data_IF_976780766060
#
_entry.id   IF_976780766060
#
_cell.length_a   1.000
_cell.length_b   1.000
_cell.length_c   1.000
_cell.angle_alpha   90.00
_cell.angle_beta   90.00
_cell.angle_gamma   90.00
#
_symmetry.space_group_name_H-M   'P 1'
#
loop_
_entity.id
_entity.type
_entity.pdbx_description
1 polymer ?
#
# COMPACT_ATOMS: atom_id res chain seq x y z
N UNK A 1 14.40 12.28 -21.98
CA UNK A 1 15.87 11.97 -21.10
C UNK A 1 15.27 12.16 -19.73
N UNK A 2 14.82 12.66 -18.69
CA UNK A 2 14.33 12.43 -17.89
C UNK A 2 13.95 11.90 -16.96
N UNK A 3 12.98 10.77 -17.99
CA UNK A 3 12.69 9.10 -17.37
C UNK A 3 13.35 8.13 -17.70
N UNK A 4 14.39 8.13 -18.70
CA UNK A 4 15.36 7.33 -18.60
C UNK A 4 16.77 6.70 -17.12
N UNK A 5 16.88 8.72 -17.19
CA UNK A 5 17.86 8.72 -15.78
C UNK A 5 17.10 8.68 -14.60
N UNK A 6 15.77 8.75 -13.99
CA UNK A 6 15.22 8.43 -12.95
C UNK A 6 15.41 6.89 -13.34
N UNK A 7 14.73 6.23 -13.88
CA UNK A 7 14.86 4.70 -14.46
C UNK A 7 16.35 4.31 -14.06
N UNK A 8 16.96 4.67 -14.71
CA UNK A 8 18.99 4.31 -13.94
C UNK A 8 19.02 4.47 -12.39
N UNK A 9 18.68 5.53 -12.07
CA UNK A 9 18.98 5.84 -10.65
C UNK A 9 17.96 5.15 -9.86
N UNK A 10 16.67 4.70 -10.19
CA UNK A 10 15.84 3.49 -9.59
C UNK A 10 16.63 2.18 -9.33
N UNK A 11 17.52 1.55 -10.80
CA UNK A 11 17.94 0.28 -10.87
C UNK A 11 18.94 0.00 -10.05
N UNK A 12 19.82 1.33 -10.21
CA UNK A 12 21.25 1.35 -9.30
C UNK A 12 20.72 1.14 -7.93
N UNK A 13 19.40 2.24 -7.24
CA UNK A 13 19.07 1.97 -6.05
C UNK A 13 18.79 0.45 -5.30
N UNK A 14 17.74 -0.11 -6.30
CA UNK A 14 17.28 -1.49 -6.25
C UNK A 14 18.15 -2.42 -6.10
N UNK A 15 19.46 -2.30 -6.69
CA UNK A 15 20.23 -3.46 -7.21
C UNK A 15 21.47 -3.10 -5.90
N UNK A 16 21.75 -2.09 -5.60
CA UNK A 16 22.35 -1.73 -4.40
C UNK A 16 22.38 -1.47 -2.64
N UNK A 17 21.11 -0.48 -3.14
CA UNK A 17 21.08 -0.11 -1.48
C UNK A 17 19.62 -1.01 -0.94
N UNK A 18 18.72 -1.74 -1.95
CA UNK A 18 17.97 -2.77 -1.11
C UNK A 18 18.69 -3.92 -0.29
N UNK A 19 19.40 -4.69 -1.00
CA UNK A 19 20.46 -5.88 -0.46
C UNK A 19 21.07 -5.30 0.73
N UNK A 20 21.52 -4.17 0.73
CA UNK A 20 22.40 -3.68 2.05
C UNK A 20 21.55 -3.33 3.45
N UNK A 21 20.50 -3.14 2.88
CA UNK A 21 19.27 -2.87 4.05
C UNK A 21 18.81 -4.14 4.41
N UNK A 22 18.15 -4.78 3.27
CA UNK A 22 17.94 -6.40 4.03
C UNK A 22 19.45 -7.02 4.72
N UNK A 23 20.31 -6.76 4.69
CA UNK A 23 21.07 -7.35 5.24
C UNK A 23 21.53 -6.76 6.75
N UNK A 24 21.37 -5.74 6.51
CA UNK A 24 21.86 -4.79 7.53
C UNK A 24 20.97 -4.66 8.61
N UNK A 25 19.22 -4.81 7.96
CA UNK A 25 18.29 -4.19 8.84
C UNK A 25 17.25 -5.54 9.07
N UNK A 26 17.17 -6.45 8.18
CA UNK A 26 16.39 -7.63 8.13
C UNK A 26 15.88 -8.41 9.34
N UNK A 27 16.95 -9.02 9.83
CA UNK A 27 16.74 -9.56 11.17
C UNK A 27 16.32 -9.29 12.26
N UNK A 28 17.21 -8.29 12.27
CA UNK A 28 16.71 -7.23 13.93
C UNK A 28 14.87 -6.65 13.54
N UNK A 29 14.62 -6.25 12.19
CA UNK A 29 13.22 -5.91 12.07
C UNK A 29 11.95 -6.57 12.30
N UNK A 30 12.67 -8.04 12.18
CA UNK A 30 11.59 -9.29 12.34
C UNK A 30 11.60 -10.02 13.41
N UNK A 31 12.31 -9.78 14.69
CA UNK A 31 12.70 -10.04 15.94
C UNK A 31 11.82 -9.66 16.27
N UNK A 32 10.60 -8.75 16.55
CA UNK A 32 9.83 -8.45 16.96
C UNK A 32 8.19 -9.15 16.66
N UNK A 33 8.50 -10.20 15.57
CA UNK A 33 7.26 -10.68 15.09
C UNK A 33 7.17 -11.89 15.27
N UNK A 34 5.61 -12.37 15.02
CA UNK A 34 5.14 -14.25 15.37
C UNK A 34 6.18 -14.76 14.59
N UNK A 35 6.24 -14.51 13.81
CA UNK A 35 7.05 -15.45 12.54
C UNK A 35 8.39 -15.64 12.67
N UNK A 36 9.11 -14.55 13.77
CA UNK A 36 10.66 -14.91 14.50
C UNK A 36 10.86 -16.04 14.53
N UNK A 37 9.64 -16.34 15.65
CA UNK A 37 9.75 -17.61 16.88
C UNK A 37 9.48 -18.82 16.17
N UNK A 38 8.76 -18.61 14.74
CA UNK A 38 7.85 -20.18 14.30
C UNK A 38 8.95 -20.19 13.31
N UNK A 39 10.18 -20.01 12.96
CA UNK A 39 11.08 -20.27 12.19
C UNK A 39 11.40 -19.48 10.88
N UNK A 40 10.60 -18.19 10.69
CA UNK A 40 10.59 -17.37 9.89
C UNK A 40 9.13 -17.07 9.46
N UNK A 41 8.88 -16.02 8.11
CA UNK A 41 8.13 -15.47 7.77
C UNK A 41 6.96 -16.65 6.53
N UNK A 42 5.88 -16.98 7.04
CA UNK A 42 4.99 -17.90 6.65
C UNK A 42 5.13 -17.23 4.66
N UNK A 43 5.12 -18.61 3.85
CA UNK A 43 5.07 -18.45 2.52
C UNK A 43 3.52 -18.17 2.13
N UNK A 44 3.34 -17.43 0.96
CA UNK A 44 2.03 -17.32 0.71
C UNK A 44 2.40 -17.31 -0.85
N UNK A 45 1.15 -17.87 -1.28
CA UNK A 45 1.32 -18.52 -3.07
C UNK A 45 1.05 -16.98 -3.77
N UNK A 46 0.97 -16.29 -4.87
CA UNK A 46 0.51 -15.37 -5.69
C UNK A 46 0.10 -15.68 -6.64
N UNK A 47 -0.99 -15.15 -7.57
CA UNK A 47 -1.16 -15.24 -8.95
C UNK A 47 -1.71 -13.80 -9.53
N UNK A 48 -0.16 -12.88 -10.10
CA UNK A 48 -0.36 -12.06 -10.19
C UNK A 48 -0.77 -11.67 -11.95
N UNK A 49 -1.03 -12.79 -12.41
CA UNK A 49 -1.18 -12.82 -13.89
C UNK A 49 -2.85 -12.40 -14.62
N UNK A 50 -2.58 -12.00 -15.66
CA UNK A 50 -4.40 -12.03 -16.28
C UNK A 50 -5.06 -13.33 -15.83
N UNK A 51 -5.99 -13.23 -15.57
CA UNK A 51 -6.80 -14.37 -15.17
C UNK A 51 -8.05 -14.70 -16.11
N UNK A 52 -8.78 -15.75 -16.54
CA UNK A 52 -9.98 -15.87 -17.10
C UNK A 52 -10.83 -14.75 -16.76
N UNK A 53 -11.46 -13.85 -17.43
CA UNK A 53 -12.86 -12.86 -17.25
C UNK A 53 -11.45 -11.07 -17.45
N UNK A 54 -10.08 -11.27 -17.12
CA UNK A 54 -9.56 -10.26 -17.97
C UNK A 54 -9.95 -9.48 -19.26
N UNK A 55 -10.91 -8.87 -19.47
CA UNK A 55 -11.29 -8.14 -21.11
C UNK A 55 -9.88 -7.42 -21.57
N UNK A 56 -10.59 -7.40 -22.98
CA UNK A 56 -9.40 -6.24 -23.32
C UNK A 56 -8.49 -4.84 -23.20
N UNK A 57 -10.17 -4.27 -22.02
CA UNK A 57 -10.01 -2.94 -21.71
C UNK A 57 -9.22 -3.20 -20.09
N UNK A 58 -8.93 -4.32 -19.86
CA UNK A 58 -8.05 -4.53 -18.54
C UNK A 58 -6.53 -3.59 -18.92
N UNK A 59 -6.47 -2.21 -17.90
CA UNK A 59 -5.39 -1.55 -17.57
C UNK A 59 -4.13 -2.67 -16.95
N UNK A 60 -4.27 -3.33 -17.14
CA UNK A 60 -2.53 -4.24 -16.78
C UNK A 60 -1.64 -3.67 -17.66
N UNK A 61 -1.00 -2.83 -16.83
CA UNK A 61 0.52 -2.73 -17.38
C UNK A 61 1.48 -3.43 -16.81
N UNK A 62 2.17 -4.48 -18.08
CA UNK A 62 2.67 -5.40 -18.01
C UNK A 62 4.12 -4.49 -16.99
N UNK A 63 4.34 -3.67 -17.41
CA UNK A 63 5.54 -2.69 -17.07
C UNK A 63 6.26 -3.12 -15.44
N UNK A 64 4.92 -1.81 -14.79
CA UNK A 64 4.83 -1.18 -13.60
C UNK A 64 4.59 -2.24 -12.84
N UNK A 65 3.54 -3.01 -12.96
CA UNK A 65 3.02 -3.63 -12.17
C UNK A 65 4.04 -5.55 -11.83
N UNK A 66 4.78 -5.81 -12.78
CA UNK A 66 5.68 -7.23 -12.81
C UNK A 66 7.23 -6.22 -12.12
N UNK A 67 7.17 -5.14 -11.46
CA UNK A 67 8.11 -4.17 -10.47
C UNK A 67 7.90 -4.68 -9.36
N UNK A 68 6.53 -4.83 -8.63
CA UNK A 68 6.71 -4.88 -7.28
C UNK A 68 6.51 -6.01 -7.23
N UNK A 69 5.82 -6.89 -8.15
CA UNK A 69 5.45 -8.23 -8.13
C UNK A 69 7.09 -8.63 -8.07
N UNK A 70 7.80 -8.17 -8.79
CA UNK A 70 9.60 -8.98 -9.21
C UNK A 70 10.58 -8.49 -7.49
N UNK A 71 10.12 -7.10 -7.27
CA UNK A 71 10.44 -6.76 -5.84
C UNK A 71 10.13 -7.29 -4.67
N UNK A 72 9.02 -8.20 -4.35
CA UNK A 72 8.95 -8.57 -3.00
C UNK A 72 8.70 -10.15 -3.21
N UNK A 73 8.48 -10.99 -4.72
CA UNK A 73 7.63 -12.11 -4.55
C UNK A 73 9.62 -12.67 -5.16
N UNK A 74 9.10 -14.18 -4.25
CA UNK A 74 10.03 -15.06 -5.00
C UNK A 74 9.84 -15.82 -5.54
N UNK A 75 10.77 -16.73 -6.68
CA UNK A 75 10.25 -17.23 -7.79
C UNK A 75 10.15 -18.71 -7.10
N UNK A 76 9.47 -19.78 -7.26
CA UNK A 76 9.13 -21.21 -6.76
C UNK A 76 10.65 -21.97 -6.62
N UNK A 77 10.64 -22.73 -5.39
CA UNK A 77 12.41 -23.32 -5.56
C UNK A 77 11.96 -24.28 -6.65
N UNK A 78 13.32 -24.38 -7.35
CA UNK A 78 13.32 -25.37 -8.17
C UNK A 78 14.32 -26.65 -7.08
N UNK A 79 14.65 -27.72 -8.06
CA UNK A 79 14.75 -28.90 -6.91
C UNK A 79 16.18 -28.98 -6.70
N UNK A 80 17.47 -28.58 -7.38
CA UNK A 80 18.54 -28.77 -7.42
C UNK A 80 19.32 -28.20 -6.33
N UNK A 81 20.17 -28.73 -6.25
CA UNK A 81 21.00 -28.63 -5.07
C UNK A 81 21.77 -26.93 -5.04
N UNK A 82 22.14 -26.25 -6.41
CA UNK A 82 22.66 -25.04 -6.76
C UNK A 82 21.09 -23.71 -6.53
N UNK A 83 20.19 -24.40 -6.73
CA UNK A 83 19.29 -23.39 -6.80
C UNK A 83 18.59 -23.41 -5.53
N UNK A 84 19.14 -24.15 -4.27
CA UNK A 84 19.02 -24.55 -3.08
C UNK A 84 19.68 -23.35 -2.19
N UNK A 85 20.88 -23.12 -2.46
CA UNK A 85 22.09 -22.39 -2.49
C UNK A 85 21.95 -20.97 -2.83
N UNK A 86 21.73 -20.55 -3.92
CA UNK A 86 21.55 -19.40 -4.47
C UNK A 86 19.91 -18.86 -4.11
N UNK A 87 18.94 -20.03 -3.99
CA UNK A 87 17.80 -19.58 -3.13
C UNK A 87 18.02 -18.70 -1.65
N UNK A 88 18.85 -19.85 -1.10
CA UNK A 88 19.27 -18.50 0.44
C UNK A 88 19.89 -17.70 0.09
N UNK A 89 20.93 -17.18 -0.69
CA UNK A 89 22.19 -16.10 -0.68
C UNK A 89 20.49 -15.29 -0.96
N UNK A 90 19.59 -15.63 -2.08
CA UNK A 90 18.69 -14.48 -2.56
C UNK A 90 17.81 -13.78 -1.36
N UNK A 91 17.54 -15.01 -0.48
CA UNK A 91 16.50 -14.51 0.35
C UNK A 91 17.22 -13.78 1.40
N UNK A 92 18.23 -14.22 1.55
CA UNK A 92 19.37 -12.51 2.46
C UNK A 92 19.39 -11.57 2.44
N UNK A 93 19.35 -11.67 0.77
CA UNK A 93 19.33 -10.22 -0.17
C UNK A 93 18.10 -9.90 -0.12
N UNK A 94 16.92 -10.35 -0.54
CA UNK A 94 15.76 -10.04 -0.33
C UNK A 94 15.10 -9.28 0.95
N UNK A 95 14.54 -8.10 0.26
CA UNK A 95 13.74 -7.12 1.63
C UNK A 95 12.54 -8.30 2.19
N UNK A 96 12.17 -7.75 3.23
CA UNK A 96 11.22 -8.91 4.20
C UNK A 96 9.42 -8.42 3.41
N UNK A 97 8.67 -8.30 3.00
CA UNK A 97 7.54 -8.54 2.10
C UNK A 97 6.93 -7.76 3.67
N UNK A 98 6.06 -6.42 4.17
CA UNK A 98 5.31 -6.89 5.30
C UNK A 98 3.67 -6.83 4.30
N UNK A 99 2.87 -7.57 4.66
CA UNK A 99 1.27 -7.80 4.06
C UNK A 99 0.29 -8.29 5.17
N UNK A 100 -0.73 -8.10 5.15
CA UNK A 100 -2.10 -8.65 5.83
C UNK A 100 -2.34 -10.11 4.65
N UNK A 101 -2.39 -11.27 5.25
CA UNK A 101 -2.95 -12.01 4.86
C UNK A 101 -4.33 -12.00 5.04
N UNK A 102 -5.33 -11.82 4.08
CA UNK A 102 -6.69 -11.17 4.15
C UNK A 102 -7.70 -13.02 4.92
N UNK A 103 -7.10 -14.16 3.98
CA UNK A 103 -7.88 -15.18 4.49
C UNK A 103 -7.69 -15.60 5.89
N UNK A 104 -6.30 -14.92 6.72
CA UNK A 104 -6.92 -15.38 8.09
C UNK A 104 -8.19 -14.93 8.86
N UNK A 105 -8.55 -13.89 8.18
CA UNK A 105 -9.83 -13.34 9.10
C UNK A 105 -11.32 -13.78 7.79
N UNK A 106 -11.77 -13.88 8.68
CA UNK A 106 -13.64 -14.46 8.43
C UNK A 106 -14.14 -13.26 8.33
N UNK A 107 -14.35 -12.38 9.49
CA UNK A 107 -14.58 -11.29 10.13
C UNK A 107 -13.72 -10.11 10.35
N UNK A 108 -14.54 -8.69 10.11
CA UNK A 108 -13.57 -7.43 10.67
C UNK A 108 -13.32 -7.62 12.05
N UNK A 109 -14.46 -8.69 12.90
CA UNK A 109 -13.96 -9.02 14.23
C UNK A 109 -12.79 -9.63 14.27
N UNK A 110 -12.58 -10.82 13.80
CA UNK A 110 -11.06 -11.38 13.73
C UNK A 110 -9.63 -10.12 13.40
N UNK A 111 -10.15 -9.45 12.70
CA UNK A 111 -9.32 -8.62 12.10
C UNK A 111 -9.11 -7.08 13.41
N UNK A 112 -10.01 -6.75 14.30
CA UNK A 112 -10.17 -6.13 15.27
C UNK A 112 -9.32 -6.83 16.17
N UNK A 113 -9.53 -7.70 16.14
CA UNK A 113 -8.76 -8.70 17.83
C UNK A 113 -7.26 -8.63 17.15
N UNK A 114 -6.54 -8.93 16.39
CA UNK A 114 -5.49 -8.70 15.86
C UNK A 114 -4.91 -8.06 16.40
N UNK A 115 -5.46 -6.77 15.45
CA UNK A 115 -5.40 -5.03 15.98
C UNK A 115 -5.17 -4.75 17.36
N UNK A 116 -6.08 -5.21 18.03
CA UNK A 116 -6.59 -5.17 19.78
C UNK A 116 -4.99 -5.87 20.54
N UNK A 117 -5.30 -7.39 20.00
CA UNK A 117 -3.70 -7.55 20.28
C UNK A 117 -2.36 -6.91 20.50
N UNK A 118 -2.09 -6.36 19.49
CA UNK A 118 -1.48 -5.34 18.69
C UNK A 118 -0.82 -4.36 19.59
N UNK A 119 -2.08 -3.68 19.56
CA UNK A 119 -2.45 -2.07 20.58
C UNK A 119 -3.52 -1.66 20.62
N UNK A 120 -3.59 -1.77 22.55
CA UNK A 120 -4.70 -1.12 23.18
C UNK A 120 -4.92 0.28 22.13
N UNK A 121 -4.15 0.84 21.82
CA UNK A 121 -4.52 2.22 21.56
C UNK A 121 -4.63 2.61 20.01
N UNK A 122 -5.04 1.57 18.67
CA UNK A 122 -5.51 1.53 17.35
C UNK A 122 -6.84 1.99 17.10
N UNK A 123 -7.57 1.00 17.74
CA UNK A 123 -9.08 0.99 17.68
C UNK A 123 -9.88 2.47 18.62
N UNK A 124 -9.19 2.69 19.31
CA UNK A 124 -9.33 3.79 20.26
C UNK A 124 -9.18 5.65 19.03
N UNK A 125 -8.37 5.44 18.71
CA UNK A 125 -7.88 6.80 17.55
C UNK A 125 -8.84 6.21 16.21
N UNK A 126 -8.88 5.44 15.83
CA UNK A 126 -10.03 5.22 14.57
C UNK A 126 -11.27 5.69 15.04
N UNK A 127 -12.24 5.07 16.34
CA UNK A 127 -13.13 5.56 16.81
C UNK A 127 -12.89 7.26 17.04
N UNK A 128 -11.76 7.89 17.22
CA UNK A 128 -11.82 9.02 17.70
C UNK A 128 -12.23 9.64 16.50
N UNK A 129 -11.17 9.41 15.40
CA UNK A 129 -11.12 9.98 14.34
C UNK A 129 -12.60 10.52 13.53
N UNK A 130 -13.50 9.48 13.63
CA UNK A 130 -15.27 9.27 13.47
C UNK A 130 -15.82 10.29 13.85
N UNK A 131 -15.94 10.03 15.45
CA UNK A 131 -16.27 10.91 16.46
C UNK A 131 -16.44 12.41 16.25
N UNK A 132 -15.08 12.98 15.57
CA UNK A 132 -14.07 14.23 14.76
C UNK A 132 -14.92 14.49 13.51
N UNK A 133 -15.33 13.88 13.25
CA UNK A 133 -16.11 13.99 11.76
C UNK A 133 -15.26 13.57 10.34
N UNK A 134 -14.30 13.06 10.95
CA UNK A 134 -13.74 12.14 9.61
C UNK A 134 -14.40 10.93 9.10
N UNK A 135 -14.44 10.99 7.28
CA UNK A 135 -15.34 10.14 7.01
C UNK A 135 -13.80 9.48 5.98
N UNK A 136 -13.63 8.16 5.79
CA UNK A 136 -12.88 7.54 4.60
C UNK A 136 -13.72 7.26 3.68
N UNK A 137 -13.65 7.19 2.26
CA UNK A 137 -14.27 6.85 0.74
C UNK A 137 -13.19 6.70 0.02
N UNK A 138 -13.85 5.95 -1.54
CA UNK A 138 -13.17 6.20 -2.60
C UNK A 138 -13.65 7.48 -3.56
N UNK A 139 -12.24 8.04 -4.01
CA UNK A 139 -12.47 9.42 -4.45
C UNK A 139 -11.39 9.58 -5.96
N UNK A 140 -12.28 10.56 -7.01
CA UNK A 140 -11.44 10.59 -8.11
C UNK A 140 -10.21 11.89 -7.50
N UNK A 141 -8.68 11.46 -8.17
CA UNK A 141 -7.45 12.48 -7.66
C UNK A 141 -8.18 13.95 -8.44
N UNK A 142 -8.72 14.11 -9.64
CA UNK A 142 -8.82 15.15 -10.65
C UNK A 142 -10.32 16.44 -9.32
N UNK A 143 -10.51 15.29 -8.47
CA UNK A 143 -12.07 16.36 -8.33
C UNK A 143 -10.73 16.83 -6.65
N UNK A 144 -9.84 16.72 -6.31
CA UNK A 144 -8.95 16.83 -5.15
C UNK A 144 -7.71 17.37 -5.16
N UNK A 145 -7.41 17.51 -6.50
CA UNK A 145 -5.63 18.05 -7.01
C UNK A 145 -4.97 18.89 -5.50
N UNK A 146 -5.73 19.82 -5.53
CA UNK A 146 -5.04 20.59 -4.61
C UNK A 146 -5.01 20.42 -3.16
N UNK A 147 -5.78 19.62 -2.96
CA UNK A 147 -5.91 19.01 -1.29
C UNK A 147 -4.75 17.97 -1.22
N UNK A 148 -4.85 17.31 -2.13
CA UNK A 148 -3.73 16.38 -2.12
C UNK A 148 -2.21 16.64 -2.31
N UNK A 149 -2.15 17.86 -3.65
CA UNK A 149 -0.66 18.79 -3.26
C UNK A 149 -0.66 19.16 -1.63
N UNK A 150 -1.50 19.93 -0.91
CA UNK A 150 -1.23 20.56 0.63
C UNK A 150 -0.97 18.95 1.34
N UNK A 151 -1.46 18.19 1.55
CA UNK A 151 -0.87 16.75 2.27
C UNK A 151 0.07 16.15 1.46
N UNK A 152 0.52 16.10 0.47
CA UNK A 152 1.99 16.10 -0.18
C UNK A 152 3.45 16.98 0.73
N UNK A 153 2.20 18.38 0.10
CA UNK A 153 3.68 19.62 1.24
C UNK A 153 3.47 19.64 2.32
N UNK A 154 2.49 19.34 3.14
CA UNK A 154 2.36 19.60 4.82
C UNK A 154 3.78 19.34 5.57
N UNK A 155 4.57 18.78 4.90
CA UNK A 155 6.04 18.20 6.14
C UNK A 155 7.36 17.76 5.05
N UNK A 156 8.50 18.79 5.79
CA UNK A 156 9.48 17.93 5.30
C UNK A 156 10.04 17.00 5.21
N UNK A 157 9.71 15.97 6.29
CA UNK A 157 10.19 14.91 6.93
C UNK A 157 9.01 14.02 7.03
N UNK A 158 9.15 13.22 6.70
CA UNK A 158 8.28 11.70 7.04
C UNK A 158 8.97 10.81 7.09
N UNK A 159 7.83 9.09 7.94
CA UNK A 159 8.83 8.51 8.61
C UNK A 159 9.36 7.25 7.53
N UNK A 160 9.55 8.00 5.98
CA UNK A 160 10.12 7.02 5.10
C UNK A 160 11.63 8.08 4.89
N UNK A 161 11.76 9.21 5.83
CA UNK A 161 12.89 10.01 5.49
C UNK A 161 12.24 11.66 4.36
N UNK A 162 13.06 12.44 4.22
CA UNK A 162 12.94 13.94 4.03
C UNK A 162 11.83 13.85 2.58
N UNK A 163 11.38 14.56 2.24
CA UNK A 163 10.34 14.57 1.26
C UNK A 163 10.23 15.27 0.10
N UNK A 164 10.54 15.48 -1.13
CA UNK A 164 10.99 16.16 -2.09
C UNK A 164 10.25 17.31 -2.36
N UNK A 165 8.96 16.23 -2.46
CA UNK A 165 7.29 16.90 -2.50
C UNK A 165 7.40 18.41 -2.15
N UNK A 166 8.15 18.08 -0.92
CA UNK A 166 7.77 19.59 -0.05
C UNK A 166 7.99 20.82 -0.86
N UNK A 167 9.15 20.91 -1.79
CA UNK A 167 9.89 21.93 -2.01
C UNK A 167 9.79 21.91 -3.74
N UNK A 168 9.25 21.05 -4.15
CA UNK A 168 9.22 21.56 -5.67
C UNK A 168 7.70 20.57 -6.49
N UNK A 169 6.65 20.09 -5.63
CA UNK A 169 5.89 19.27 -6.63
C UNK A 169 4.74 20.99 -6.21
N UNK A 170 4.18 20.85 -8.15
CA UNK A 170 2.79 21.97 -8.07
C UNK A 170 2.21 20.92 -7.63
N UNK A 171 0.58 21.91 -7.96
CA UNK A 171 -0.85 21.06 -7.87
C UNK A 171 -1.03 20.54 -9.59
N UNK A 172 -0.08 21.22 -10.27
CA UNK A 172 -0.32 20.61 -11.89
C UNK A 172 0.52 19.42 -11.64
N UNK A 173 1.62 19.23 -11.42
CA UNK A 173 2.50 18.19 -11.46
C UNK A 173 1.35 16.51 -10.53
N UNK A 174 0.34 17.18 -9.53
CA UNK A 174 -0.26 16.11 -9.27
C UNK A 174 -1.00 15.31 -10.19
N UNK A 175 -2.22 16.16 -10.31
CA UNK A 175 -2.87 15.89 -12.17
C UNK A 175 -3.63 16.93 -12.23
N UNK A 176 -4.42 16.85 -13.99
CA UNK A 176 -5.44 18.05 -14.22
C UNK A 176 -6.43 18.15 -12.89
N UNK A 177 -7.06 19.25 -12.47
CA UNK A 177 -7.68 19.89 -11.51
C UNK A 177 -9.37 19.74 -12.65
N UNK A 178 -10.09 18.76 -11.81
CA UNK A 178 -11.14 18.92 -12.72
C UNK A 178 -12.44 20.25 -13.00
N UNK A 179 -12.24 20.86 -13.97
CA UNK A 179 -13.50 21.20 -14.48
C UNK A 179 -15.02 21.45 -13.76
N UNK A 180 -15.50 20.58 -13.54
CA UNK A 180 -16.83 20.06 -12.99
C UNK A 180 -17.01 19.07 -11.88
N UNK A 181 -17.42 19.11 -11.38
CA UNK A 181 -17.72 17.70 -10.15
C UNK A 181 -17.33 16.41 -10.27
N UNK A 182 -16.60 15.91 -9.94
CA UNK A 182 -15.85 14.38 -10.17
C UNK A 182 -16.28 13.63 -9.44
N UNK A 183 -16.64 12.19 -9.29
CA UNK A 183 -17.26 11.40 -8.88
C UNK A 183 -15.81 10.30 -9.12
N UNK A 184 -15.51 9.12 -8.43
CA UNK A 184 -14.56 8.19 -8.69
C UNK A 184 -15.27 7.32 -10.06
N UNK A 185 -14.71 6.48 -10.92
CA UNK A 185 -15.22 5.50 -11.80
C UNK A 185 -15.08 4.52 -11.01
N UNK A 186 -15.72 3.69 -11.68
CA UNK A 186 -15.91 1.80 -11.28
C UNK A 186 -14.37 1.84 -11.75
N UNK A 187 -13.40 0.65 -12.18
CA UNK A 187 -12.43 0.05 -12.96
C UNK A 187 -12.90 -0.71 -13.85
N UNK A 188 -12.34 -0.63 -14.92
CA UNK A 188 -12.96 -1.91 -15.98
C UNK A 188 -12.65 -3.44 -15.54
N UNK A 189 -11.66 -3.93 -15.35
CA UNK A 189 -11.36 -4.81 -14.48
C UNK A 189 -11.17 -5.31 -13.29
N UNK A 190 -11.94 -6.29 -12.58
CA UNK A 190 -11.96 -6.42 -11.30
C UNK A 190 -10.72 -6.67 -10.68
N UNK A 191 -9.52 -7.41 -11.30
CA UNK A 191 -8.86 -8.00 -10.81
C UNK A 191 -7.18 -6.84 -11.23
N UNK A 192 -7.37 -5.90 -11.76
CA UNK A 192 -6.39 -5.29 -12.21
C UNK A 192 -6.61 -3.60 -12.56
N UNK A 193 -6.22 -3.02 -11.25
CA UNK A 193 -6.91 -1.76 -11.28
C UNK A 193 -6.14 -0.69 -10.30
N UNK A 194 -6.16 0.40 -9.99
CA UNK A 194 -5.71 1.60 -9.57
C UNK A 194 -7.29 2.26 -8.67
N UNK A 195 -6.93 2.29 -7.91
CA UNK A 195 -8.20 3.48 -7.31
C UNK A 195 -7.08 4.15 -5.79
N UNK A 196 -8.18 4.88 -5.48
CA UNK A 196 -7.65 6.57 -4.49
C UNK A 196 -9.02 6.19 -3.53
N UNK A 197 -8.19 6.26 -2.21
CA UNK A 197 -9.20 6.39 -1.17
C UNK A 197 -8.51 7.28 -0.46
N UNK A 198 -9.60 8.35 0.04
CA UNK A 198 -9.44 9.10 0.71
C UNK A 198 -10.01 9.46 2.52
N UNK A 199 -9.40 10.24 3.25
CA UNK A 199 -10.53 10.70 4.29
C UNK A 199 -10.56 11.98 4.40
N UNK A 200 -11.85 12.25 4.51
CA UNK A 200 -12.19 13.79 4.71
C UNK A 200 -12.81 14.07 5.96
N UNK A 201 -13.05 15.60 5.65
CA UNK A 201 -13.09 16.83 6.71
C UNK A 201 -14.19 17.01 6.56
N UNK A 202 -15.85 16.78 6.71
CA UNK A 202 -16.60 18.68 6.25
C UNK A 202 -16.34 19.81 6.71
N UNK A 203 -16.35 20.52 5.52
CA UNK A 203 -15.71 21.91 5.45
C UNK A 203 -16.69 22.60 4.41
N UNK A 204 -18.02 23.31 4.93
CA UNK A 204 -18.77 23.99 3.61
C UNK A 204 -17.96 25.05 3.17
N UNK A 205 -18.28 24.78 1.82
CA UNK A 205 -17.79 26.18 0.62
C UNK A 205 -15.98 25.59 0.53
N UNK A 206 -15.59 24.60 0.89
CA UNK A 206 -14.32 24.01 0.66
C UNK A 206 -14.21 23.66 -1.01
N UNK A 207 -13.29 24.58 -1.99
CA UNK A 207 -13.28 24.64 -3.58
C UNK A 207 -11.61 23.62 -3.97
N UNK A 208 -11.68 23.33 -4.86
CA UNK A 208 -11.19 22.34 -5.63
C UNK A 208 -10.67 23.37 -6.85
N UNK A 209 -9.84 23.67 -6.71
CA UNK A 209 -10.20 25.31 -7.98
C UNK A 209 -11.20 25.98 -8.21
N UNK A 210 -11.96 25.41 -9.37
CA UNK A 210 -13.13 26.46 -9.61
C UNK A 210 -14.80 25.22 -9.14
N UNK A 211 -14.28 24.29 -8.67
CA UNK A 211 -15.27 23.18 -8.41
C UNK A 211 -15.69 23.51 -6.79
N UNK A 212 -16.89 23.26 -5.93
CA UNK A 212 -16.54 23.52 -5.03
C UNK A 212 -16.96 21.86 -4.64
N UNK A 213 -16.72 21.66 -3.37
CA UNK A 213 -16.54 19.81 -3.19
C UNK A 213 -17.09 19.08 -1.91
N UNK A 214 -17.11 20.92 -0.94
CA UNK A 214 -17.60 21.15 0.79
C UNK A 214 -17.09 20.26 1.87
N UNK A 215 -16.18 19.88 1.42
CA UNK A 215 -15.03 18.56 2.41
C UNK A 215 -14.01 18.50 2.02
N UNK A 216 -12.52 18.86 2.70
CA UNK A 216 -11.31 18.74 2.85
C UNK A 216 -10.39 17.42 3.09
N UNK A 217 -10.27 16.94 1.41
CA UNK A 217 -9.24 15.95 1.76
C UNK A 217 -7.94 16.13 2.40
N UNK A 218 -7.80 15.35 3.69
CA UNK A 218 -6.61 15.20 4.70
C UNK A 218 -5.53 13.97 4.86
N UNK A 219 -6.29 13.22 4.10
CA UNK A 219 -5.27 11.67 4.18
C UNK A 219 -5.67 11.02 2.75
N UNK A 220 -4.97 10.43 2.09
CA UNK A 220 -5.33 9.19 1.06
C UNK A 220 -4.02 8.16 1.08
N UNK A 221 -4.60 7.24 0.25
CA UNK A 221 -4.59 5.92 0.02
C UNK A 221 -4.48 5.75 -1.80
N UNK A 222 -3.22 5.82 -2.33
CA UNK A 222 -3.00 4.60 -3.63
C UNK A 222 -3.34 3.36 -3.67
N UNK A 223 -4.42 3.07 -3.89
CA UNK A 223 -4.01 0.85 -3.93
C UNK A 223 -3.69 0.86 -5.16
N UNK A 224 -2.92 -0.02 -5.41
CA UNK A 224 -3.10 -1.00 -6.82
C UNK A 224 -2.87 -2.15 -6.82
N UNK A 225 -4.59 -2.98 -7.54
CA UNK A 225 -4.60 -4.46 -7.48
C UNK A 225 -4.09 -5.10 -8.73
N UNK A 226 -3.27 -5.86 -8.09
CA UNK A 226 -2.39 -6.99 -9.37
C UNK A 226 -2.71 -8.68 -9.20
N UNK A 227 -4.21 -9.05 -9.60
CA UNK A 227 -4.39 -10.08 -9.25
C UNK A 227 -5.25 -10.60 -8.14
N UNK A 228 -4.26 -11.37 -7.13
CA UNK A 228 -4.53 -11.36 -5.85
C UNK A 228 -3.76 -10.78 -4.46
N UNK A 229 -3.07 -9.93 -5.06
CA UNK A 229 -1.98 -8.42 -4.08
C UNK A 229 -3.08 -7.18 -4.49
N UNK A 230 -3.21 -6.58 -3.17
CA UNK A 230 -3.83 -5.34 -2.96
C UNK A 230 -2.41 -4.80 -2.42
N UNK A 231 -1.70 -4.01 -3.63
CA UNK A 231 -0.62 -2.55 -3.21
C UNK A 231 -1.01 -1.66 -2.81
N UNK A 232 -0.59 -0.77 -1.56
CA UNK A 232 -0.20 -0.19 -1.09
C UNK A 232 0.69 0.94 -1.60
N UNK A 233 0.71 1.65 -2.41
CA UNK A 233 1.75 2.39 -3.55
C UNK A 233 2.50 4.04 -2.93
N UNK A 234 1.14 4.72 -2.31
CA UNK A 234 1.39 5.89 -2.57
C UNK A 234 -0.01 6.16 -0.79
N UNK A 235 0.65 6.16 1.03
CA UNK A 235 0.00 6.33 1.57
C UNK A 235 0.42 7.90 2.61
N UNK A 236 -0.20 8.69 2.63
CA UNK A 236 0.08 10.15 3.07
C UNK A 236 -1.19 10.68 3.85
N UNK A 237 -0.85 11.55 4.79
CA UNK A 237 -1.88 12.28 5.58
C UNK A 237 -1.04 13.86 6.07
N UNK A 238 -1.92 14.28 6.14
CA UNK A 238 -1.72 15.72 6.14
C UNK A 238 -1.10 16.17 7.47
N UNK A 239 -0.04 16.88 7.30
CA UNK A 239 0.78 16.69 9.17
C UNK A 239 0.15 17.11 10.31
N UNK A 240 -1.14 18.47 9.68
CA UNK A 240 -2.02 18.90 11.18
C UNK A 240 -3.14 17.82 11.71
N UNK A 241 -3.15 17.04 10.90
CA UNK A 241 -4.36 16.19 10.84
C UNK A 241 -3.93 14.49 11.27
N UNK A 242 -2.46 13.96 10.92
CA UNK A 242 -1.66 12.86 11.77
C UNK A 242 -2.24 12.62 13.07
N UNK A 243 -2.29 13.38 14.40
CA UNK A 243 -2.49 13.20 15.38
C UNK A 243 -3.98 12.83 15.68
N UNK A 244 -4.86 13.16 14.98
CA UNK A 244 -5.96 12.68 14.97
C UNK A 244 -6.36 11.44 14.43
N UNK A 245 -5.67 10.97 14.21
CA UNK A 245 -5.73 9.35 13.84
C UNK A 245 -5.86 8.96 12.13
N UNK A 246 -5.98 9.74 11.13
CA UNK A 246 -6.83 10.07 9.95
C UNK A 246 -6.20 8.80 9.54
N UNK A 247 -4.73 8.61 9.61
CA UNK A 247 -4.30 7.46 8.58
C UNK A 247 -4.08 5.74 9.36
N UNK A 248 -4.99 5.82 10.43
CA UNK A 248 -5.50 4.48 11.16
C UNK A 248 -7.09 3.90 10.29
N UNK A 249 -7.86 5.62 10.92
CA UNK A 249 -8.82 5.34 10.06
C UNK A 249 -8.92 4.94 8.32
N UNK A 250 -7.98 5.04 7.73
CA UNK A 250 -8.43 5.27 6.48
C UNK A 250 -7.34 3.62 5.92
N UNK A 251 -6.61 3.11 6.50
CA UNK A 251 -6.11 2.16 6.86
C UNK A 251 -7.29 1.25 7.17
N UNK A 252 -7.94 1.12 8.40
CA UNK A 252 -9.20 0.46 8.96
C UNK A 252 -9.78 0.29 7.90
N UNK A 253 -10.86 1.57 7.25
CA UNK A 253 -11.99 1.58 5.99
C UNK A 253 -11.34 0.69 5.27
N UNK A 254 -10.07 0.69 5.07
CA UNK A 254 -10.27 -0.10 3.54
C UNK A 254 -9.99 -1.50 3.55
N UNK A 255 -9.02 -2.05 5.08
CA UNK A 255 -9.52 -3.59 5.46
C UNK A 255 -10.89 -3.91 5.57
N UNK A 256 -11.71 -3.61 6.37
CA UNK A 256 -13.35 -3.42 6.43
C UNK A 256 -13.74 -3.69 4.94
N UNK A 257 -13.75 -2.65 4.28
CA UNK A 257 -14.15 -2.83 2.80
C UNK A 257 -13.40 -4.04 2.54
N UNK A 258 -12.41 -4.74 2.13
CA UNK A 258 -11.48 -5.92 1.31
C UNK A 258 -12.30 -7.08 2.41
N UNK A 259 -13.02 -7.12 3.35
CA UNK A 259 -13.23 -8.79 4.55
C UNK A 259 -14.92 -8.38 4.00
N UNK A 260 -15.22 -7.21 4.00
CA UNK A 260 -17.30 -7.21 3.95
C UNK A 260 -17.70 -7.28 2.85
N UNK A 261 -17.08 -6.46 1.86
CA UNK A 261 -17.35 -6.07 0.44
C UNK A 261 -17.86 -7.31 -0.29
N UNK A 262 -19.05 -7.13 -0.88
CA UNK A 262 -19.44 -8.28 -1.87
C UNK A 262 -18.93 -7.50 -3.22
N UNK A 263 -18.33 -6.82 -3.41
CA UNK A 263 -17.86 -6.05 -4.77
C UNK A 263 -16.73 -7.14 -5.71
N UNK A 264 -16.82 -6.73 -7.06
CA UNK A 264 -16.28 -8.25 -7.61
C UNK A 264 -14.59 -7.38 -7.49
N UNK A 265 -14.78 -5.90 -7.38
CA UNK A 265 -13.34 -5.33 -7.21
C UNK A 265 -12.15 -5.75 -5.81
N UNK A 266 -13.22 -6.65 -4.97
CA UNK A 266 -12.32 -7.21 -3.53
C UNK A 266 -12.11 -8.79 -3.66
N UNK A 267 -12.90 -9.40 -4.88
CA UNK A 267 -13.19 -10.74 -4.95
C UNK A 267 -11.64 -11.56 -5.27
N UNK A 268 -11.48 -12.44 -4.18
CA UNK A 268 -10.11 -13.15 -4.31
C UNK A 268 -8.94 -12.12 -4.32
N UNK A 269 -8.94 -11.00 -3.46
CA UNK A 269 -7.73 -10.23 -3.14
C UNK A 269 -7.36 -11.25 -1.84
N UNK A 270 -5.75 -12.09 -1.66
CA UNK A 270 -5.71 -12.84 -0.82
C UNK A 270 -4.12 -12.07 0.15
N UNK A 271 -3.96 -11.14 -0.48
CA UNK A 271 -2.51 -10.51 0.47
C UNK A 271 -2.83 -8.40 0.23
N UNK A 272 -2.88 -7.76 0.90
CA UNK A 272 -2.63 -6.40 1.32
C UNK A 272 -1.15 -6.19 1.46
N UNK A 273 -0.28 -5.88 0.49
CA UNK A 273 0.96 -5.71 0.46
C UNK A 273 1.32 -3.88 1.29
N UNK A 274 2.20 -4.03 1.77
CA UNK A 274 2.87 -2.73 2.24
C UNK A 274 4.29 -2.48 2.35
N UNK A 275 4.65 -2.51 1.55
CA UNK A 275 6.18 -2.40 1.49
C UNK A 275 7.33 -3.39 1.97
N UNK A 276 8.28 -3.50 2.58
CA UNK A 276 9.14 -3.93 3.37
C UNK A 276 9.04 -3.56 4.56
N UNK A 277 10.05 -4.74 5.54
CA UNK A 277 10.16 -3.79 7.30
C UNK A 277 11.28 -3.21 7.27
N UNK A 278 12.03 -3.53 6.16
CA UNK A 278 13.10 -2.88 6.07
C UNK A 278 13.19 -1.11 6.09
N UNK A 279 12.23 -1.01 5.26
CA UNK A 279 11.47 0.36 4.62
C UNK A 279 11.35 1.57 6.13
N UNK A 280 11.58 2.91 5.89
CA UNK A 280 11.56 3.80 6.38
C UNK A 280 11.82 3.90 8.21
N UNK A 281 11.44 4.44 9.29
CA UNK A 281 12.24 4.25 10.45
C UNK A 281 11.26 3.77 11.40
N UNK A 282 11.61 3.03 12.58
CA UNK A 282 10.61 2.36 13.49
C UNK A 282 9.73 2.96 13.79
N UNK A 283 9.18 4.27 13.78
CA UNK A 283 7.58 4.59 13.51
C UNK A 283 6.86 3.92 12.23
N UNK A 284 7.38 3.77 11.50
CA UNK A 284 6.89 3.16 10.56
C UNK A 284 6.33 1.93 10.42
N UNK A 285 7.32 0.70 11.16
CA UNK A 285 7.38 -0.21 11.64
C UNK A 285 6.52 -0.73 12.64
N UNK A 286 6.57 0.42 13.37
CA UNK A 286 5.54 0.02 15.00
C UNK A 286 4.14 0.42 14.37
N UNK A 287 4.07 1.09 13.21
CA UNK A 287 2.76 1.52 12.63
C UNK A 287 2.03 0.22 11.59
N UNK A 288 3.15 -0.22 11.02
CA UNK A 288 2.97 -1.92 10.49
C UNK A 288 2.05 -2.72 10.85
N UNK A 289 3.22 -2.65 12.32
CA UNK A 289 2.77 -3.75 13.33
C UNK A 289 1.50 -3.65 14.00
N UNK A 290 1.11 -2.59 14.45
CA UNK A 290 0.06 -2.32 14.84
C UNK A 290 -1.09 -2.00 13.77
N UNK A 291 -1.53 -2.18 12.46
CA UNK A 291 -1.92 -2.06 11.66
C UNK A 291 -2.29 -3.15 10.98
N UNK A 292 -1.93 -4.42 11.69
CA UNK A 292 -1.78 -5.89 11.35
C UNK A 292 -0.93 -6.86 10.22
N UNK A 293 -0.18 -5.59 10.14
CA UNK A 293 1.08 -6.08 8.96
C UNK A 293 1.97 -6.70 9.18
N UNK A 294 2.22 -8.45 9.08
CA UNK A 294 3.62 -9.24 9.28
C UNK A 294 4.19 -9.41 7.93
N UNK A 295 5.54 -9.60 8.67
CA UNK A 295 6.55 -10.13 7.50
C UNK A 295 6.21 -11.44 6.81
N UNK A 296 5.67 -11.39 5.79
CA UNK A 296 5.39 -12.90 4.51
C UNK A 296 6.74 -13.06 3.65
N UNK A 297 6.28 -14.00 2.84
CA UNK A 297 7.00 -14.57 1.75
C UNK A 297 6.13 -14.92 0.72
N UNK A 298 6.30 -13.81 -0.29
CA UNK A 298 5.58 -13.81 -1.42
C UNK A 298 5.86 -14.91 -2.43
N UNK A 299 5.42 -15.59 -2.57
CA UNK A 299 5.46 -16.81 -3.96
C UNK A 299 5.14 -16.80 -5.22
N UNK A 300 5.60 -16.54 -6.42
CA UNK A 300 4.69 -16.68 -7.53
C UNK A 300 4.46 -17.67 -7.77
N UNK A 301 3.36 -17.84 -8.16
CA UNK A 301 2.73 -18.97 -8.93
C UNK A 301 2.85 -19.03 -10.37
N UNK A 302 3.13 -20.04 -10.78
CA UNK A 302 3.64 -20.48 -12.42
C UNK A 302 2.49 -19.53 -13.01
N UNK A 303 2.83 -19.02 -14.58
CA UNK A 303 2.05 -18.65 -15.63
C UNK A 303 0.93 -20.18 -15.67
N UNK A 304 -0.14 -19.95 -15.84
CA UNK A 304 -1.06 -20.88 -16.47
C UNK A 304 -0.42 -21.22 -17.81
N UNK A 305 -0.36 -22.24 -18.47
CA UNK A 305 0.16 -22.55 -19.53
C UNK A 305 -1.35 -22.00 -20.76
N UNK A 306 -0.26 -21.11 -21.49
CA UNK A 306 -1.50 -20.25 -22.23
C UNK A 306 -1.49 -20.94 -23.42
#
# INVERSE_FOLDING_TARGET
MANRLKAAALAVYHSTYEPALALALGRRRIVGFECAAAGGPPEIMIHPHRVAGCGPACGFDSGERRRVVARYALKPRGEGPLDRTLGRAARRLSLTPMAIDLARFASVADYEAVVKRRSSRTLPKIRKAGKMGYAAERFSVHAHVYDIHAVRTSLRTRAAGPVLDYWFLKPEDVAKPAARPATWRMPKCSRHWTLWWGVFLPEPGHVQGRVQVDRRLVAYMKLMRIGDVLHYTDLMGHGEHLGHGVMNLLHDAIIRWLIESEEPLVEGVRVVLYGAAEHGGEGLLTWKKRAGFEPIRLILAPAPDS
#
